data_IF_763973927132
#
_entry.id   IF_763973927132
#
_cell.length_a   1.000
_cell.length_b   1.000
_cell.length_c   1.000
_cell.angle_alpha   90.00
_cell.angle_beta   90.00
_cell.angle_gamma   90.00
#
_symmetry.space_group_name_H-M   'P 1'
#
loop_
_entity.id
_entity.type
_entity.pdbx_description
1 polymer ?
#
# COMPACT_ATOMS: atom_id res chain seq x y z
N UNK A 1 -3.51 -22.77 10.34
CA UNK A 1 -4.31 -22.00 10.10
C UNK A 1 -5.64 -22.99 9.74
N UNK A 2 -6.82 -22.74 10.19
CA UNK A 2 -8.05 -23.80 9.99
C UNK A 2 -8.91 -23.11 8.89
N UNK A 3 -8.51 -23.32 7.66
CA UNK A 3 -9.56 -22.76 6.62
C UNK A 3 -10.84 -22.89 6.98
N UNK A 4 -11.86 -21.91 7.63
CA UNK A 4 -13.14 -22.60 7.89
C UNK A 4 -13.94 -22.13 7.15
N UNK A 5 -14.19 -22.93 6.23
CA UNK A 5 -15.23 -22.97 4.92
C UNK A 5 -16.61 -22.06 5.10
N UNK A 6 -16.82 -20.62 4.87
CA UNK A 6 -17.76 -20.18 5.29
C UNK A 6 -18.96 -20.45 4.53
N UNK A 7 -18.88 -20.92 3.42
CA UNK A 7 -20.09 -21.34 2.53
C UNK A 7 -20.39 -22.84 2.41
N UNK A 8 -19.78 -23.84 2.96
CA UNK A 8 -20.22 -25.28 3.41
C UNK A 8 -21.27 -25.46 3.90
N UNK A 9 -21.74 -26.36 2.95
CA UNK A 9 -23.30 -26.63 2.87
C UNK A 9 -24.56 -25.93 1.66
N UNK A 10 -23.92 -25.07 1.55
CA UNK A 10 -24.46 -23.63 0.63
C UNK A 10 -24.47 -24.35 -0.59
N UNK A 11 -24.86 -24.72 -1.61
CA UNK A 11 -24.84 -25.36 -2.88
C UNK A 11 -25.04 -23.66 -3.71
N UNK A 12 -23.59 -24.35 -4.44
CA UNK A 12 -23.34 -22.83 -5.28
C UNK A 12 -22.90 -21.30 -4.73
N UNK A 13 -22.54 -21.24 -3.26
CA UNK A 13 -22.69 -20.39 -2.15
C UNK A 13 -21.26 -19.44 -3.09
N UNK A 14 -20.12 -20.71 -3.02
CA UNK A 14 -18.58 -19.99 -3.78
C UNK A 14 -18.31 -19.37 -5.21
N UNK A 15 -19.74 -20.04 -5.67
CA UNK A 15 -19.97 -19.61 -7.09
C UNK A 15 -20.22 -17.90 -7.20
N UNK A 16 -21.22 -18.03 -6.33
CA UNK A 16 -21.64 -16.10 -6.07
C UNK A 16 -20.59 -15.55 -5.41
N UNK A 17 -20.43 -15.93 -3.92
CA UNK A 17 -19.24 -15.12 -3.61
C UNK A 17 -18.11 -14.55 -4.90
N UNK A 18 -17.78 -16.05 -5.50
CA UNK A 18 -16.44 -15.45 -6.75
C UNK A 18 -17.39 -14.43 -7.35
N UNK A 19 -18.63 -14.23 -7.64
CA UNK A 19 -18.82 -13.21 -8.56
C UNK A 19 -18.72 -12.06 -7.71
N UNK A 20 -19.52 -11.76 -6.33
CA UNK A 20 -19.28 -10.73 -5.29
C UNK A 20 -18.06 -9.84 -5.33
N UNK A 21 -16.80 -11.01 -5.02
CA UNK A 21 -15.90 -10.88 -5.04
C UNK A 21 -14.90 -9.76 -6.58
N UNK A 22 -15.15 -10.43 -7.43
CA UNK A 22 -15.10 -9.57 -8.74
C UNK A 22 -15.45 -8.17 -8.73
N UNK A 23 -17.16 -8.22 -8.93
CA UNK A 23 -17.24 -7.11 -8.11
C UNK A 23 -16.88 -5.93 -7.38
N UNK A 24 -16.46 -6.03 -6.39
CA UNK A 24 -15.83 -5.26 -5.18
C UNK A 24 -14.50 -5.07 -5.95
N UNK A 25 -13.95 -6.41 -6.69
CA UNK A 25 -12.49 -5.59 -7.26
C UNK A 25 -12.37 -4.82 -8.67
N UNK A 26 -13.40 -4.82 -8.73
CA UNK A 26 -14.02 -3.76 -10.17
C UNK A 26 -13.60 -2.52 -10.36
N UNK A 27 -13.09 -1.49 -10.71
CA UNK A 27 -12.82 -0.50 -10.91
C UNK A 27 -14.27 0.18 -10.69
N UNK A 28 -14.36 1.42 -9.99
CA UNK A 28 -15.42 1.93 -9.29
C UNK A 28 -16.15 3.03 -10.58
N UNK A 29 -14.89 3.40 -11.73
CA UNK A 29 -15.06 3.68 -13.35
C UNK A 29 -16.47 2.53 -13.82
N UNK A 30 -15.97 1.41 -14.36
CA UNK A 30 -16.16 -0.03 -14.54
C UNK A 30 -17.76 -0.30 -14.11
N UNK A 31 -17.69 0.00 -12.87
CA UNK A 31 -19.03 -0.35 -12.15
C UNK A 31 -20.13 0.66 -12.73
N UNK A 32 -19.87 2.09 -12.74
CA UNK A 32 -20.42 3.51 -13.33
C UNK A 32 -20.80 3.29 -14.44
N UNK A 33 -20.06 2.27 -15.28
CA UNK A 33 -20.12 2.63 -16.78
C UNK A 33 -21.44 1.36 -17.30
N UNK A 34 -21.24 0.22 -16.29
CA UNK A 34 -22.26 -0.78 -16.14
C UNK A 34 -23.55 -0.80 -15.84
N UNK A 35 -23.48 0.27 -14.42
CA UNK A 35 -24.86 0.66 -14.00
C UNK A 35 -25.77 1.78 -15.41
N UNK A 36 -24.89 2.68 -16.34
CA UNK A 36 -25.55 3.10 -17.73
C UNK A 36 -25.82 2.06 -18.30
N UNK A 37 -25.24 1.01 -18.73
CA UNK A 37 -25.71 0.15 -19.39
C UNK A 37 -26.73 -0.68 -19.34
N UNK A 38 -27.39 -1.32 -17.73
CA UNK A 38 -28.11 -1.71 -17.32
C UNK A 38 -29.76 -0.51 -17.76
N UNK A 39 -29.21 0.97 -17.01
CA UNK A 39 -29.98 1.78 -17.42
C UNK A 39 -30.77 1.76 -19.09
N UNK A 40 -29.73 1.94 -19.69
CA UNK A 40 -29.82 1.81 -21.96
C UNK A 40 -31.08 0.90 -21.51
N UNK A 41 -30.64 -0.54 -21.49
CA UNK A 41 -31.55 -1.90 -21.23
C UNK A 41 -32.74 -1.62 -20.90
N UNK A 42 -33.29 -0.98 -19.61
CA UNK A 42 -34.07 -0.65 -18.66
C UNK A 42 -35.26 0.47 -19.72
N UNK A 43 -34.55 1.72 -19.65
CA UNK A 43 -35.06 2.86 -20.45
C UNK A 43 -34.93 3.10 -21.93
N UNK A 44 -34.21 2.86 -22.36
CA UNK A 44 -33.89 3.00 -23.50
C UNK A 44 -32.93 4.30 -24.03
N UNK A 45 -32.86 4.10 -25.20
CA UNK A 45 -31.53 5.40 -25.93
C UNK A 45 -31.71 7.06 -25.34
N UNK A 46 -32.66 7.76 -25.93
CA UNK A 46 -33.13 8.69 -25.31
C UNK A 46 -32.87 9.49 -24.00
N UNK A 47 -33.51 8.45 -23.47
CA UNK A 47 -33.51 8.88 -21.58
C UNK A 47 -32.36 8.76 -20.92
N UNK A 48 -31.48 7.75 -22.12
CA UNK A 48 -29.65 7.68 -21.33
C UNK A 48 -29.77 8.66 -21.43
N UNK A 49 -29.23 9.25 -23.27
CA UNK A 49 -28.51 10.33 -23.44
C UNK A 49 -28.70 11.39 -22.58
N UNK A 50 -29.68 11.84 -22.80
CA UNK A 50 -30.46 12.99 -21.63
C UNK A 50 -30.11 12.53 -20.69
N UNK A 51 -29.98 11.64 -19.19
CA UNK A 51 -29.92 11.36 -18.23
C UNK A 51 -28.21 11.47 -17.69
N UNK A 52 -27.29 11.00 -18.68
CA UNK A 52 -25.83 10.77 -18.05
C UNK A 52 -25.19 11.69 -19.43
N UNK A 53 -25.27 12.02 -20.68
CA UNK A 53 -24.87 12.98 -21.09
C UNK A 53 -23.44 12.19 -22.46
N UNK A 54 -23.97 11.08 -22.17
CA UNK A 54 -22.87 9.70 -22.72
C UNK A 54 -23.28 9.67 -24.28
N UNK A 55 -22.42 9.58 -25.47
CA UNK A 55 -22.47 9.37 -26.68
C UNK A 55 -23.07 8.33 -26.78
N UNK A 56 -24.15 8.08 -27.58
CA UNK A 56 -24.86 6.89 -28.33
C UNK A 56 -23.87 5.51 -28.97
N UNK A 57 -22.26 6.43 -29.25
CA UNK A 57 -21.75 5.52 -29.90
C UNK A 57 -20.56 5.00 -28.73
N UNK A 58 -20.54 5.66 -27.68
CA UNK A 58 -19.75 5.65 -26.23
C UNK A 58 -20.05 4.15 -26.01
N UNK A 59 -21.67 4.30 -25.80
CA UNK A 59 -22.95 3.35 -25.05
C UNK A 59 -22.51 1.60 -25.92
N UNK A 60 -22.57 1.86 -27.69
CA UNK A 60 -22.55 0.54 -28.26
C UNK A 60 -21.21 0.10 -28.32
N UNK A 61 -19.97 1.08 -27.92
CA UNK A 61 -18.75 0.49 -27.80
C UNK A 61 -18.34 0.07 -26.73
N UNK A 62 -18.91 0.48 -25.40
CA UNK A 62 -18.97 -0.53 -24.20
C UNK A 62 -19.91 -1.67 -24.20
N UNK A 63 -21.12 -1.83 -24.60
CA UNK A 63 -21.64 -3.15 -25.17
C UNK A 63 -20.85 -3.63 -25.99
N UNK A 64 -20.29 -3.60 -26.88
CA UNK A 64 -19.62 -4.69 -27.89
C UNK A 64 -18.48 -4.91 -27.14
N UNK A 65 -17.69 -4.07 -26.29
CA UNK A 65 -16.72 -4.50 -25.59
C UNK A 65 -16.91 -5.46 -24.11
N UNK A 66 -18.05 -5.43 -23.48
CA UNK A 66 -18.66 -5.99 -22.84
C UNK A 66 -18.91 -7.95 -23.23
N UNK A 67 -19.50 -7.48 -24.34
CA UNK A 67 -20.26 -9.07 -25.54
C UNK A 67 -18.73 -9.34 -25.60
N UNK A 68 -17.72 -8.95 -26.15
CA UNK A 68 -16.62 -9.95 -26.63
C UNK A 68 -15.58 -10.53 -25.31
N UNK A 69 -15.79 -10.04 -24.07
CA UNK A 69 -15.27 -10.41 -22.42
C UNK A 69 -15.99 -10.89 -22.03
N UNK A 70 -17.06 -12.02 -22.72
CA UNK A 70 -18.17 -12.80 -22.06
C UNK A 70 -18.57 -11.98 -20.81
N UNK A 71 -19.23 -10.94 -20.63
CA UNK A 71 -20.16 -10.29 -19.59
C UNK A 71 -18.95 -9.88 -18.64
N UNK A 72 -17.86 -9.70 -18.84
CA UNK A 72 -16.68 -9.41 -17.57
C UNK A 72 -16.85 -7.85 -17.48
N UNK A 73 -17.28 -7.38 -15.76
CA UNK A 73 -17.38 -6.02 -15.76
C UNK A 73 -16.01 -5.19 -16.27
N UNK A 74 -15.03 -5.69 -14.99
CA UNK A 74 -13.76 -5.26 -15.63
C UNK A 74 -12.94 -5.20 -16.94
N UNK A 75 -13.96 -5.25 -18.07
CA UNK A 75 -13.09 -4.91 -19.17
C UNK A 75 -13.93 -3.63 -19.41
N UNK A 76 -14.89 -2.98 -18.70
CA UNK A 76 -15.39 -1.59 -18.82
C UNK A 76 -14.50 -0.22 -18.37
N UNK A 77 -13.25 -0.71 -17.92
CA UNK A 77 -12.31 0.16 -16.87
C UNK A 77 -12.01 1.40 -17.97
N UNK A 78 -11.62 2.30 -17.39
CA UNK A 78 -10.73 3.30 -18.34
C UNK A 78 -9.41 2.83 -18.65
N UNK A 79 -8.40 2.32 -20.05
CA UNK A 79 -7.83 2.42 -20.46
C UNK A 79 -6.81 3.39 -20.16
N UNK A 80 -5.06 3.48 -20.19
CA UNK A 80 -4.11 3.86 -20.18
C UNK A 80 -4.34 5.02 -21.71
N UNK A 81 -4.79 6.53 -21.75
CA UNK A 81 -4.47 7.63 -22.40
C UNK A 81 -3.21 8.03 -23.09
N UNK A 82 -2.23 6.53 -22.64
CA UNK A 82 -0.78 7.14 -23.06
C UNK A 82 -0.64 7.02 -24.52
N UNK A 83 -0.19 7.59 -24.83
CA UNK A 83 0.50 7.30 -26.99
C UNK A 83 0.92 5.98 -26.90
N UNK A 84 0.79 4.83 -27.91
CA UNK A 84 1.57 3.77 -27.80
C UNK A 84 2.72 3.87 -28.33
N UNK A 85 2.70 4.56 -29.10
CA UNK A 85 4.40 5.16 -29.24
C UNK A 85 4.81 6.44 -28.86
N UNK A 86 5.98 5.63 -27.41
CA UNK A 86 6.38 7.18 -26.79
C UNK A 86 7.68 6.98 -27.69
N UNK A 87 8.07 8.32 -27.77
CA UNK A 87 9.50 8.74 -28.14
C UNK A 87 10.47 8.07 -27.28
N UNK A 88 11.39 7.35 -27.74
CA UNK A 88 12.53 7.22 -27.30
C UNK A 88 13.52 8.39 -27.33
N UNK A 89 14.49 8.94 -26.43
CA UNK A 89 15.60 9.74 -26.55
C UNK A 89 16.55 9.34 -27.46
N UNK A 90 16.91 9.40 -28.48
CA UNK A 90 18.23 9.02 -28.99
C UNK A 90 19.31 9.46 -28.23
N UNK A 91 20.35 8.57 -27.77
CA UNK A 91 21.31 8.69 -26.95
C UNK A 91 22.83 8.46 -27.55
N UNK A 92 23.84 9.18 -28.01
CA UNK A 92 25.01 8.81 -28.46
C UNK A 92 25.62 7.28 -27.45
N UNK A 93 25.88 6.97 -28.44
CA UNK A 93 26.57 5.44 -28.03
C UNK A 93 28.19 5.37 -27.61
N UNK A 94 28.89 6.76 -27.94
CA UNK A 94 30.20 7.05 -27.69
C UNK A 94 29.77 7.83 -26.26
N UNK A 95 29.21 8.87 -25.64
CA UNK A 95 28.74 9.23 -24.86
C UNK A 95 28.13 8.46 -23.22
N UNK A 96 27.61 7.57 -24.04
CA UNK A 96 27.29 6.06 -22.41
C UNK A 96 28.19 5.21 -22.17
N UNK A 97 29.59 4.88 -23.71
CA UNK A 97 30.74 4.15 -23.04
C UNK A 97 31.87 5.05 -22.35
N UNK A 98 32.23 6.23 -22.91
CA UNK A 98 32.65 7.51 -21.82
C UNK A 98 32.45 7.46 -20.42
N UNK A 99 31.03 7.59 -20.41
CA UNK A 99 30.41 7.96 -19.21
C UNK A 99 30.91 6.59 -18.38
N UNK A 100 30.54 5.07 -18.87
CA UNK A 100 30.93 4.37 -18.26
C UNK A 100 32.54 3.71 -17.88
N UNK A 101 33.21 4.30 -18.73
CA UNK A 101 34.71 4.79 -18.67
C UNK A 101 35.33 5.02 -17.40
N UNK A 102 34.59 6.40 -17.31
CA UNK A 102 34.79 6.89 -15.74
C UNK A 102 34.16 6.96 -14.74
N UNK A 103 32.98 6.10 -14.37
CA UNK A 103 32.45 5.06 -13.65
C UNK A 103 33.41 4.06 -13.05
N UNK A 104 33.97 3.42 -13.75
CA UNK A 104 34.87 1.88 -13.78
C UNK A 104 36.05 2.99 -12.86
N UNK A 105 36.58 4.06 -13.63
CA UNK A 105 37.66 4.67 -13.00
C UNK A 105 37.54 5.50 -11.68
N UNK A 106 36.08 5.87 -11.35
CA UNK A 106 35.51 6.71 -9.91
C UNK A 106 34.49 6.06 -9.84
N UNK A 107 34.32 4.53 -8.91
CA UNK A 107 32.96 4.33 -8.54
C UNK A 107 32.02 5.34 -7.97
N UNK A 108 32.25 6.39 -7.32
CA UNK A 108 30.99 6.92 -6.31
C UNK A 108 31.40 8.50 -6.80
N UNK A 109 31.46 8.39 -8.99
CA UNK A 109 31.43 9.47 -9.22
C UNK A 109 29.79 10.47 -9.64
N UNK A 110 29.68 11.23 -9.44
CA UNK A 110 28.38 11.75 -9.30
C UNK A 110 27.84 12.40 -11.07
N UNK A 111 26.97 13.03 -10.49
CA UNK A 111 26.57 13.64 -12.42
C UNK A 111 27.14 15.14 -12.57
N UNK A 112 26.97 15.91 -11.63
CA UNK A 112 27.66 16.92 -11.78
C UNK A 112 29.20 17.51 -12.21
N UNK A 113 29.68 15.99 -11.53
CA UNK A 113 31.53 15.49 -11.58
C UNK A 113 31.61 15.17 -13.17
N UNK A 114 30.61 14.44 -13.78
CA UNK A 114 30.80 13.65 -14.84
C UNK A 114 30.43 14.50 -15.99
N UNK A 115 29.55 15.74 -15.17
CA UNK A 115 29.46 16.57 -16.30
C UNK A 115 31.04 17.60 -17.22
N UNK A 116 31.72 18.01 -15.87
CA UNK A 116 32.93 18.85 -16.14
C UNK A 116 33.83 17.92 -16.73
N UNK A 117 33.79 16.60 -16.34
CA UNK A 117 34.81 15.35 -16.65
C UNK A 117 34.57 15.24 -18.23
N UNK A 118 33.33 15.22 -18.39
CA UNK A 118 32.88 14.71 -20.51
C UNK A 118 32.80 16.22 -21.39
N UNK A 119 32.79 17.39 -20.50
CA UNK A 119 33.26 18.39 -21.55
C UNK A 119 33.94 18.74 -22.31
N UNK A 120 35.27 18.33 -21.75
CA UNK A 120 36.64 18.53 -22.83
C UNK A 120 36.65 17.45 -23.63
N UNK A 121 35.87 15.84 -23.38
CA UNK A 121 35.74 14.81 -24.39
C UNK A 121 34.86 15.12 -25.19
N UNK A 122 33.40 15.91 -25.02
CA UNK A 122 32.71 15.98 -26.18
C UNK A 122 33.61 17.31 -27.03
N UNK A 123 33.97 17.98 -26.53
CA UNK A 123 34.38 19.20 -28.07
C UNK A 123 35.34 18.48 -28.22
N UNK A 124 35.64 17.38 -28.07
CA UNK A 124 37.00 16.77 -28.85
C UNK A 124 36.96 15.99 -29.68
N UNK A 125 35.23 15.04 -29.50
CA UNK A 125 34.62 14.36 -30.55
C UNK A 125 33.68 14.59 -31.25
N UNK A 126 33.27 16.29 -31.13
CA UNK A 126 31.82 16.82 -31.90
C UNK A 126 30.34 16.87 -31.63
N UNK A 127 30.42 16.10 -30.03
CA UNK A 127 29.27 15.73 -29.54
C UNK A 127 28.92 16.78 -28.79
N UNK A 128 27.63 17.28 -28.83
CA UNK A 128 26.83 17.97 -28.36
C UNK A 128 26.73 17.92 -26.46
N UNK A 129 27.28 18.53 -25.66
CA UNK A 129 27.53 18.43 -24.39
C UNK A 129 26.06 18.40 -23.47
N UNK A 130 25.70 17.31 -22.92
CA UNK A 130 24.41 16.95 -22.81
C UNK A 130 24.46 17.68 -21.28
N UNK A 131 23.26 18.15 -20.78
CA UNK A 131 22.76 19.02 -19.30
C UNK A 131 23.53 17.85 -18.27
N UNK A 132 23.26 18.48 -16.99
CA UNK A 132 23.48 17.41 -16.23
C UNK A 132 22.62 17.11 -15.57
N UNK A 133 20.81 17.45 -16.30
CA UNK A 133 19.41 16.77 -16.05
C UNK A 133 19.46 15.49 -16.89
N UNK A 134 20.60 15.60 -18.36
CA UNK A 134 20.10 14.90 -19.59
C UNK A 134 20.92 13.44 -19.14
N UNK A 135 22.46 13.76 -18.50
CA UNK A 135 23.13 12.86 -17.79
C UNK A 135 22.58 12.07 -16.55
N UNK A 136 21.43 12.90 -16.13
CA UNK A 136 21.13 11.87 -14.88
C UNK A 136 19.92 10.98 -15.47
N UNK A 137 19.34 11.23 -16.63
CA UNK A 137 18.24 11.13 -17.40
C UNK A 137 19.03 9.72 -18.35
N UNK A 138 20.49 9.56 -18.59
CA UNK A 138 20.68 8.63 -19.23
C UNK A 138 21.63 7.41 -18.69
N UNK A 139 21.90 8.00 -16.97
CA UNK A 139 22.17 6.94 -16.10
C UNK A 139 20.58 6.56 -15.54
N UNK A 140 19.48 7.01 -15.41
CA UNK A 140 18.73 6.34 -14.58
C UNK A 140 17.88 5.13 -15.66
N UNK A 141 18.21 5.50 -17.13
CA UNK A 141 17.90 4.54 -18.06
C UNK A 141 18.78 3.06 -18.44
N UNK A 142 20.02 3.35 -17.79
CA UNK A 142 20.48 1.94 -17.67
C UNK A 142 20.31 0.93 -16.82
N UNK A 143 20.57 -0.29 -17.01
CA UNK A 143 19.81 -1.22 -15.98
C UNK A 143 20.61 -1.41 -14.66
N UNK A 144 21.99 -1.35 -14.92
CA UNK A 144 23.02 -1.34 -13.91
C UNK A 144 23.83 0.60 -13.14
N UNK A 145 22.68 1.15 -13.76
CA UNK A 145 22.51 2.76 -13.47
C UNK A 145 24.45 3.02 -13.42
N UNK A 146 25.37 2.24 -14.20
CA UNK A 146 26.64 2.72 -14.69
C UNK A 146 27.46 2.81 -13.25
N UNK A 147 27.10 2.45 -12.02
CA UNK A 147 27.95 2.62 -10.61
C UNK A 147 28.19 1.22 -10.65
N UNK A 148 29.60 1.20 -10.35
CA UNK A 148 30.21 -0.14 -9.21
C UNK A 148 29.90 0.16 -7.85
N UNK A 149 29.20 -1.05 -7.32
CA UNK A 149 28.91 -0.61 -5.96
C UNK A 149 30.86 -1.34 -5.61
N UNK A 150 31.32 -0.46 -4.75
CA UNK A 150 32.63 -0.80 -3.96
C UNK A 150 32.30 -2.42 -2.76
N UNK A 151 33.03 -3.41 -3.26
CA UNK A 151 32.93 -4.28 -2.28
C UNK A 151 33.32 -4.04 -0.81
N UNK A 152 32.73 -4.59 0.03
CA UNK A 152 32.47 -4.41 1.67
C UNK A 152 33.95 -4.88 1.97
N UNK A 153 35.42 -4.63 2.12
CA UNK A 153 36.12 -5.09 2.85
C UNK A 153 36.49 -5.68 4.44
N UNK A 154 36.99 -7.22 4.64
CA UNK A 154 37.25 -6.46 5.98
C UNK A 154 38.65 -6.27 6.68
N UNK A 155 39.00 -6.20 7.83
CA UNK A 155 40.30 -5.52 8.25
C UNK A 155 41.53 -6.09 7.67
N UNK A 156 41.20 -7.22 6.74
CA UNK A 156 42.14 -7.47 6.47
C UNK A 156 42.23 -7.71 4.93
N UNK A 157 41.40 -6.52 3.96
CA UNK A 157 41.20 -6.11 3.10
C UNK A 157 40.87 -7.28 2.24
N UNK A 158 40.20 -8.40 2.64
CA UNK A 158 39.55 -9.36 1.73
C UNK A 158 37.80 -9.38 1.58
N UNK A 159 36.93 -9.38 0.34
CA UNK A 159 35.66 -9.01 0.30
C UNK A 159 34.59 -9.69 1.34
N UNK A 160 34.27 -9.46 1.88
CA UNK A 160 32.98 -9.37 2.89
C UNK A 160 31.81 -9.99 2.17
N UNK A 161 31.69 -11.34 2.09
CA UNK A 161 30.52 -12.07 1.73
C UNK A 161 29.39 -11.47 2.20
N UNK A 162 28.33 -11.42 0.92
CA UNK A 162 26.75 -10.63 1.67
C UNK A 162 26.32 -11.98 2.37
N UNK A 163 26.03 -11.33 3.38
CA UNK A 163 24.95 -11.84 4.68
C UNK A 163 23.72 -12.00 3.86
N UNK A 164 22.88 -12.72 3.28
CA UNK A 164 21.56 -13.17 3.00
C UNK A 164 20.60 -13.64 4.50
N UNK A 165 20.01 -12.22 5.16
CA UNK A 165 19.52 -12.56 6.18
C UNK A 165 18.37 -13.19 5.81
N UNK A 166 18.00 -14.54 6.09
CA UNK A 166 16.35 -15.20 5.81
C UNK A 166 15.45 -14.35 6.73
N UNK A 167 14.21 -13.98 4.99
CA UNK A 167 13.16 -13.52 6.09
C UNK A 167 12.78 -13.76 7.41
N UNK A 168 12.37 -12.98 8.47
CA UNK A 168 12.40 -13.54 9.69
C UNK A 168 11.23 -14.57 9.94
N UNK A 169 10.84 -15.93 9.83
CA UNK A 169 10.33 -16.78 9.76
C UNK A 169 9.23 -16.52 11.40
N UNK A 170 8.06 -16.17 11.46
CA UNK A 170 6.77 -15.72 12.72
C UNK A 170 7.06 -17.16 13.73
N UNK A 171 7.34 -16.70 14.90
CA UNK A 171 6.94 -17.49 15.71
C UNK A 171 6.00 -18.22 15.68
N UNK A 172 5.77 -19.53 15.62
CA UNK A 172 3.89 -19.84 15.94
C UNK A 172 4.04 -19.86 17.52
N UNK A 173 2.87 -19.35 17.61
CA UNK A 173 2.51 -19.14 18.89
C UNK A 173 2.13 -20.21 20.10
N UNK A 174 2.51 -20.47 21.13
CA UNK A 174 2.14 -21.72 22.23
C UNK A 174 0.96 -21.43 22.23
N UNK A 175 0.45 -22.71 22.16
CA UNK A 175 -1.11 -23.27 22.49
C UNK A 175 -1.57 -22.96 23.65
N UNK A 176 -2.72 -22.18 23.89
CA UNK A 176 -3.30 -21.45 25.06
C UNK A 176 -4.41 -22.27 24.76
N UNK A 177 -4.88 -23.31 25.83
CA UNK A 177 -6.40 -23.85 25.72
C UNK A 177 -7.55 -22.90 26.57
N UNK A 178 -9.27 -23.07 25.85
CA UNK A 178 -10.03 -22.65 26.00
C UNK A 178 -10.45 -22.33 27.89
N UNK A 179 -9.77 -23.07 28.99
CA UNK A 179 -9.87 -22.74 30.37
C UNK A 179 -9.19 -22.08 30.88
N UNK A 180 -8.61 -21.15 30.38
CA UNK A 180 -7.43 -20.54 31.42
C UNK A 180 -7.89 -18.89 31.23
N UNK A 181 -8.96 -18.43 32.19
CA UNK A 181 -8.90 -16.87 32.55
C UNK A 181 -7.58 -16.29 32.56
N UNK A 182 -8.16 -15.19 31.43
CA UNK A 182 -6.20 -15.02 31.47
C UNK A 182 -6.20 -14.00 32.84
N UNK A 183 -4.92 -14.22 33.72
CA UNK A 183 -4.72 -13.38 34.61
C UNK A 183 -4.58 -12.30 34.75
N UNK A 184 -5.63 -11.45 35.36
CA UNK A 184 -5.90 -9.99 35.26
C UNK A 184 -4.67 -9.42 35.87
N UNK A 185 -3.79 -8.34 34.79
CA UNK A 185 -2.83 -7.87 35.06
C UNK A 185 -2.82 -6.98 36.12
N UNK A 186 -1.67 -7.13 37.32
CA UNK A 186 -1.57 -5.98 38.13
C UNK A 186 -1.08 -4.47 37.70
N UNK A 187 -0.72 -4.24 36.97
CA UNK A 187 -0.39 -3.25 35.87
C UNK A 187 -0.85 -2.81 34.26
N UNK A 188 -1.37 -1.93 34.23
CA UNK A 188 -1.56 -1.53 32.96
C UNK A 188 -1.09 0.22 32.59
N UNK A 189 -0.19 -0.09 31.02
CA UNK A 189 0.35 1.05 30.65
C UNK A 189 -0.65 1.57 29.67
N UNK A 190 -0.96 2.53 29.92
CA UNK A 190 -1.92 3.78 29.20
C UNK A 190 -1.61 4.97 28.58
N UNK A 191 -1.45 5.30 27.20
CA UNK A 191 -1.17 6.73 26.58
C UNK A 191 -2.19 7.59 27.06
N UNK A 192 -1.99 8.38 26.88
CA UNK A 192 -3.04 9.85 27.58
C UNK A 192 -3.99 9.88 26.98
N UNK A 193 -5.14 9.46 26.45
CA UNK A 193 -6.38 9.47 25.86
C UNK A 193 -7.17 10.05 26.94
N UNK A 194 -7.46 11.32 27.08
CA UNK A 194 -8.28 11.97 28.31
C UNK A 194 -9.81 11.78 28.24
N UNK A 195 -10.20 11.58 27.09
CA UNK A 195 -11.89 11.06 26.08
C UNK A 195 -12.92 10.14 27.39
N UNK A 196 -11.73 9.62 28.51
CA UNK A 196 -12.46 8.25 28.59
C UNK A 196 -12.32 8.56 30.04
N UNK A 197 -11.03 9.27 31.10
CA UNK A 197 -10.58 9.17 31.85
C UNK A 197 -10.86 8.55 33.09
N UNK A 198 -12.13 9.27 33.26
CA UNK A 198 -12.79 8.78 34.66
C UNK A 198 -13.38 7.68 35.03
N UNK A 199 -14.29 6.89 34.12
CA UNK A 199 -14.85 5.59 33.97
C UNK A 199 -14.08 4.51 33.70
N UNK A 200 -12.31 5.01 33.01
CA UNK A 200 -11.65 3.87 33.10
C UNK A 200 -10.81 3.85 34.35
N UNK A 201 -10.79 4.83 34.90
CA UNK A 201 -9.94 4.73 36.10
C UNK A 201 -10.78 4.49 37.23
N UNK A 202 -12.23 4.21 37.30
CA UNK A 202 -13.44 3.63 37.98
C UNK A 202 -13.14 2.28 38.14
N UNK A 203 -12.97 1.67 36.90
CA UNK A 203 -13.23 0.36 35.88
C UNK A 203 -11.31 -0.21 36.94
N UNK A 204 -10.33 0.50 36.59
CA UNK A 204 -9.34 0.13 37.15
C UNK A 204 -9.23 0.35 38.36
N UNK A 205 -9.78 0.64 39.39
CA UNK A 205 -9.95 0.65 40.41
C UNK A 205 -10.72 -0.13 41.32
N UNK A 206 -11.81 -0.91 40.63
CA UNK A 206 -13.14 -2.29 40.59
C UNK A 206 -11.77 -3.09 40.59
N UNK A 207 -11.16 -3.27 39.38
CA UNK A 207 -10.45 -4.44 39.26
C UNK A 207 -8.76 -4.70 40.05
N UNK A 208 -8.81 -3.43 40.87
CA UNK A 208 -7.61 -3.48 41.74
C UNK A 208 -6.49 -3.29 40.31
N UNK A 209 -6.16 -2.73 39.08
CA UNK A 209 -5.24 -2.90 38.68
C UNK A 209 -4.37 -1.53 38.94
N UNK A 210 -2.71 -1.71 38.74
CA UNK A 210 -2.33 -0.19 38.83
C UNK A 210 -1.96 0.72 37.34
N UNK A 211 -2.49 1.75 37.51
CA UNK A 211 -1.97 2.18 36.07
C UNK A 211 -0.95 3.49 36.05
N UNK A 212 -0.14 3.01 35.11
CA UNK A 212 1.37 3.56 34.33
C UNK A 212 0.94 4.74 33.50
N UNK A 213 1.01 5.71 33.66
CA UNK A 213 0.90 6.85 32.63
C UNK A 213 2.46 6.97 31.60
N UNK A 214 2.33 6.53 29.90
CA UNK A 214 3.32 6.88 29.44
C UNK A 214 3.73 8.98 29.52
N UNK A 215 4.89 8.73 29.07
CA UNK A 215 5.97 9.91 29.13
C UNK A 215 5.38 10.83 28.20
N UNK A 216 4.88 12.49 28.10
CA UNK A 216 4.74 12.87 26.59
C UNK A 216 5.50 13.07 26.31
N UNK A 217 5.40 12.91 24.37
CA UNK A 217 6.19 13.31 23.26
C UNK A 217 7.30 12.09 23.24
N UNK A 218 6.80 10.60 24.29
CA UNK A 218 8.08 10.03 24.09
C UNK A 218 7.37 8.52 23.78
N UNK A 219 6.88 8.22 21.91
CA UNK A 219 5.95 7.32 21.22
C UNK A 219 7.10 5.88 21.34
N UNK A 220 8.08 5.70 21.57
CA UNK A 220 8.51 4.82 21.37
C UNK A 220 7.91 3.49 23.18
N UNK A 221 7.30 4.41 23.86
CA UNK A 221 7.40 3.74 25.26
C UNK A 221 5.46 3.28 24.39
N UNK A 222 4.44 3.53 23.92
CA UNK A 222 3.67 3.44 23.44
C UNK A 222 3.71 2.01 23.05
N UNK A 223 4.98 1.78 22.14
CA UNK A 223 5.17 0.28 21.79
C UNK A 223 5.30 -0.76 22.45
N UNK A 224 5.65 -0.29 23.86
CA UNK A 224 5.29 -1.64 25.13
C UNK A 224 3.96 -1.65 25.98
N UNK A 225 3.33 -0.62 25.36
CA UNK A 225 2.07 -0.86 25.71
C UNK A 225 0.93 -1.70 24.78
N UNK A 226 0.91 -3.20 25.47
CA UNK A 226 0.09 -4.14 24.56
C UNK A 226 -0.96 -3.20 24.06
N UNK A 227 -1.26 -3.31 22.53
CA UNK A 227 -1.99 -2.84 21.71
C UNK A 227 -2.95 -4.20 22.33
N UNK A 228 -3.95 -4.30 22.23
CA UNK A 228 -4.75 -5.57 22.18
C UNK A 228 -5.55 -5.92 21.11
N UNK A 229 -4.85 -7.35 20.75
CA UNK A 229 -4.83 -8.01 19.51
C UNK A 229 -6.08 -8.33 18.96
N UNK A 230 -7.00 -8.01 18.00
CA UNK A 230 -8.87 -8.38 17.82
C UNK A 230 -8.27 -10.14 17.35
N UNK A 231 -6.89 -10.47 17.08
CA UNK A 231 -7.58 -11.77 16.65
C UNK A 231 -6.60 -13.03 17.29
N UNK A 232 -6.73 -12.30 19.04
CA UNK A 232 -5.98 -12.92 20.08
C UNK A 232 -7.89 -13.17 20.74
N UNK A 233 -8.85 -12.80 20.56
CA UNK A 233 -10.01 -12.37 21.40
C UNK A 233 -10.32 -11.07 22.70
N UNK A 234 -9.05 -10.65 22.29
CA UNK A 234 -8.53 -9.08 23.18
C UNK A 234 -9.51 -8.26 22.91
N UNK A 235 -10.51 -7.73 23.27
CA UNK A 235 -11.55 -6.31 23.32
C UNK A 235 -10.50 -5.33 23.56
N UNK A 236 -10.44 -4.36 22.52
CA UNK A 236 -9.99 -2.91 22.94
C UNK A 236 -10.98 -2.49 24.22
N UNK A 237 -9.93 -1.49 25.04
CA UNK A 237 -11.21 -1.05 26.22
C UNK A 237 -12.06 -0.21 25.63
N UNK A 238 -12.37 0.24 24.78
CA UNK A 238 -13.74 1.08 23.71
C UNK A 238 -14.69 -0.02 23.47
N UNK A 239 -13.86 -1.18 22.66
CA UNK A 239 -15.21 -2.45 22.49
C UNK A 239 -15.55 -2.74 23.76
N UNK A 240 -14.87 -3.33 25.01
CA UNK A 240 -15.26 -3.29 26.00
C UNK A 240 -16.38 -2.53 26.71
N UNK A 241 -15.99 -1.43 27.32
CA UNK A 241 -16.52 -0.04 27.63
C UNK A 241 -17.98 -0.22 26.71
N UNK A 242 -17.98 -0.51 25.14
CA UNK A 242 -19.83 -0.80 24.77
C UNK A 242 -20.30 -1.84 25.27
N UNK A 243 -19.62 -3.05 25.34
CA UNK A 243 -20.40 -3.93 25.93
C UNK A 243 -20.86 -4.09 27.64
N UNK A 244 -20.19 -3.49 28.10
CA UNK A 244 -20.08 -3.57 29.17
C UNK A 244 -21.30 -2.24 30.31
N UNK A 245 -21.14 -1.15 29.12
CA UNK A 245 -22.27 0.26 29.66
C UNK A 245 -22.72 0.83 27.91
N UNK A 246 -23.57 0.15 27.14
CA UNK A 246 -23.78 0.62 26.07
C UNK A 246 -24.75 1.59 26.03
N UNK A 247 -25.52 2.09 27.27
CA UNK A 247 -25.48 3.62 27.48
C UNK A 247 -24.53 4.79 27.30
N UNK A 248 -23.23 4.28 27.42
CA UNK A 248 -22.11 5.39 27.07
C UNK A 248 -22.13 5.76 25.42
N UNK A 249 -22.76 5.04 24.82
CA UNK A 249 -23.06 5.66 23.65
C UNK A 249 -24.40 6.43 23.30
N UNK A 250 -24.93 6.63 24.25
CA UNK A 250 -26.38 7.39 24.02
C UNK A 250 -25.80 8.97 24.22
N UNK A 251 -24.54 9.28 25.65
CA UNK A 251 -23.91 10.66 25.88
C UNK A 251 -23.15 11.29 24.36
N UNK A 252 -23.15 10.80 23.91
CA UNK A 252 -21.97 11.10 22.61
C UNK A 252 -21.87 12.72 22.25
N UNK A 253 -23.10 13.21 22.32
CA UNK A 253 -23.34 14.52 21.41
C UNK A 253 -24.19 15.45 22.63
N UNK A 254 -24.23 14.81 23.69
CA UNK A 254 -24.93 15.79 25.00
C UNK A 254 -23.38 16.57 25.26
N UNK A 255 -23.25 17.47 25.05
CA UNK A 255 -22.69 18.96 25.22
C UNK A 255 -24.06 19.67 26.05
N UNK A 256 -23.72 19.47 27.62
CA UNK A 256 -25.01 20.97 28.61
C UNK A 256 -24.45 22.37 27.63
N UNK A 257 -25.36 23.40 26.71
CA UNK A 257 -25.26 24.38 26.92
C UNK A 257 -25.46 25.50 28.12
#
# INVERSE_FOLDING_TARGET
MRVQHIGYGARGFYRIAGLGRRWDMTPQDAQRRLQILHFLDEHGLEATLDAFGVSSRTLYRWKATLKAQGGNPAALAAQSSAPKQRRTPQTDARLVAENRRLRTLYPKLGKAKLDVLLAPWCVQHGITLASVSTLGRIIARAPDKMRQTLARLNSLGQRKPLRRNPCPTHRPRPAVGPDCAAPTPKTLLSDNGGEFEGDFDRLLKLHRIQRWHAYPKTPKMNAHAERPHHALGQKSPLSFLIQHQPECQRYWTHTPC
#
